data_IF_831281333533
#
_entry.id   IF_831281333533
#
_cell.length_a   1.000
_cell.length_b   1.000
_cell.length_c   1.000
_cell.angle_alpha   90.00
_cell.angle_beta   90.00
_cell.angle_gamma   90.00
#
_symmetry.space_group_name_H-M   'P 1'
#
loop_
_entity.id
_entity.type
_entity.pdbx_description
1 polymer ?
#
# COMPACT_ATOMS: atom_id res chain seq x y z
N UNK A 1 -13.96 24.77 8.55
CA UNK A 1 -14.67 23.66 8.92
C UNK A 1 -16.06 23.21 8.00
N UNK A 2 -16.52 22.83 7.22
CA UNK A 2 -17.54 22.32 6.34
C UNK A 2 -18.51 22.30 7.26
N UNK A 3 -19.68 22.44 6.71
CA UNK A 3 -21.01 23.14 7.52
C UNK A 3 -21.73 20.89 7.84
N UNK A 4 -22.70 20.77 8.31
CA UNK A 4 -23.29 19.35 8.73
C UNK A 4 -23.70 18.99 7.25
N UNK A 5 -23.58 17.80 6.83
CA UNK A 5 -23.71 17.21 5.85
C UNK A 5 -23.92 15.68 5.98
N UNK A 6 -24.58 14.68 5.28
CA UNK A 6 -24.89 13.50 5.39
C UNK A 6 -23.07 12.57 5.25
N UNK A 7 -21.74 13.09 5.10
CA UNK A 7 -20.68 13.22 5.01
C UNK A 7 -20.32 12.31 6.63
N UNK A 8 -20.78 14.19 7.57
CA UNK A 8 -20.53 13.97 8.93
C UNK A 8 -21.08 12.38 9.54
N UNK A 9 -21.96 11.57 9.31
CA UNK A 9 -22.74 10.04 9.24
C UNK A 9 -21.77 8.78 8.65
N UNK A 10 -21.04 9.57 7.54
CA UNK A 10 -20.37 8.05 6.85
C UNK A 10 -18.79 8.31 7.25
N UNK A 11 -18.28 6.67 6.86
CA UNK A 11 -16.90 6.68 7.23
C UNK A 11 -16.12 6.67 5.43
N UNK A 12 -15.06 7.54 5.42
CA UNK A 12 -14.52 7.10 3.76
C UNK A 12 -13.24 5.97 4.20
N UNK A 13 -13.45 5.33 3.16
CA UNK A 13 -12.84 3.35 3.28
C UNK A 13 -11.85 4.02 1.98
N UNK A 14 -10.64 3.57 1.66
CA UNK A 14 -9.89 3.22 0.55
C UNK A 14 -9.77 1.61 0.36
N UNK A 15 -9.83 1.23 -0.99
CA UNK A 15 -9.81 0.15 -1.45
C UNK A 15 -8.66 0.62 -2.75
N UNK A 16 -7.51 -0.62 -2.51
CA UNK A 16 -6.31 -0.78 -3.30
C UNK A 16 -6.57 -2.27 -3.51
N UNK A 17 -6.09 -2.36 -5.41
CA UNK A 17 -5.93 -3.50 -5.68
C UNK A 17 -4.99 -3.49 -6.82
N UNK A 18 -4.16 -4.48 -6.81
CA UNK A 18 -3.33 -4.67 -7.75
C UNK A 18 -3.21 -6.29 -8.35
N UNK A 19 -3.10 -5.69 -9.99
CA UNK A 19 -2.64 -6.92 -10.41
C UNK A 19 -1.51 -7.48 -10.35
N UNK A 20 -1.14 -8.68 -10.69
CA UNK A 20 0.18 -8.97 -10.55
C UNK A 20 1.32 -8.12 -11.24
N UNK A 21 0.94 -7.52 -12.47
CA UNK A 21 2.15 -6.79 -13.26
C UNK A 21 2.40 -5.60 -12.49
N UNK A 22 1.00 -4.56 -11.33
CA UNK A 22 1.15 -3.99 -11.39
C UNK A 22 1.94 -3.64 -9.60
N UNK A 23 1.69 -5.07 -9.02
CA UNK A 23 2.81 -5.07 -8.03
C UNK A 23 4.41 -5.23 -7.96
N UNK A 24 4.86 -6.15 -9.73
CA UNK A 24 5.74 -6.27 -9.83
C UNK A 24 6.85 -4.70 -10.49
N UNK A 25 5.90 -3.93 -10.88
CA UNK A 25 6.31 -2.42 -10.76
C UNK A 25 6.63 -1.86 -10.04
N UNK A 26 5.30 -1.76 -8.94
CA UNK A 26 5.66 -0.73 -7.81
C UNK A 26 6.40 -1.52 -6.79
N UNK A 27 7.18 -3.16 -6.90
CA UNK A 27 7.79 -3.82 -5.73
C UNK A 27 9.22 -3.31 -5.42
N UNK A 28 10.36 -2.77 -6.11
CA UNK A 28 11.37 -2.44 -5.48
C UNK A 28 11.09 -1.00 -4.69
N UNK A 29 10.15 -0.22 -4.99
CA UNK A 29 10.02 0.93 -4.42
C UNK A 29 9.89 0.78 -3.22
N UNK A 30 8.88 -0.25 -2.79
CA UNK A 30 8.59 -0.74 -1.41
C UNK A 30 9.45 -1.30 -0.88
N UNK A 31 10.41 -2.22 -1.11
CA UNK A 31 11.17 -2.93 -0.87
C UNK A 31 12.57 -1.75 -0.33
N UNK A 32 12.92 -0.43 -1.59
CA UNK A 32 13.98 -0.11 -1.11
C UNK A 32 13.40 1.11 0.46
N UNK A 33 12.10 1.40 0.34
CA UNK A 33 11.55 1.90 1.54
C UNK A 33 11.68 1.01 2.62
N UNK A 34 11.18 -0.09 2.70
CA UNK A 34 11.43 -0.84 3.98
C UNK A 34 13.12 -1.38 4.73
N UNK A 35 13.97 -1.34 3.86
CA UNK A 35 15.26 -1.40 4.04
C UNK A 35 16.05 -0.03 4.78
N UNK A 36 15.04 0.93 4.07
CA UNK A 36 15.67 2.45 4.59
C UNK A 36 14.81 2.70 5.68
N UNK A 37 14.06 2.05 6.11
CA UNK A 37 13.07 2.10 7.21
C UNK A 37 13.00 1.15 8.33
N UNK A 38 14.07 0.07 8.29
CA UNK A 38 14.47 -0.82 9.06
C UNK A 38 13.21 -1.68 9.48
N UNK A 39 12.60 -2.01 8.15
CA UNK A 39 11.33 -2.81 8.25
C UNK A 39 11.29 -3.89 7.70
N UNK A 40 12.00 -5.23 8.04
CA UNK A 40 12.42 -6.36 7.04
C UNK A 40 11.15 -7.25 6.75
N UNK A 41 9.80 -7.28 8.11
CA UNK A 41 9.22 -8.05 7.30
C UNK A 41 7.98 -7.08 6.33
N UNK A 42 7.82 -6.17 6.14
CA UNK A 42 7.53 -5.08 4.74
C UNK A 42 8.01 -5.75 3.44
N UNK A 43 9.59 -5.42 3.77
CA UNK A 43 10.01 -5.80 2.30
C UNK A 43 9.82 -7.48 2.19
N UNK A 44 10.07 -8.32 3.09
CA UNK A 44 9.69 -9.50 2.47
C UNK A 44 8.41 -10.36 2.04
N UNK A 45 7.08 -9.34 2.64
CA UNK A 45 5.82 -9.25 1.98
C UNK A 45 5.76 -9.38 0.82
N UNK A 46 6.20 -8.02 0.42
CA UNK A 46 6.78 -7.86 -1.11
C UNK A 46 6.92 -8.82 -1.96
N UNK A 47 8.41 -8.49 -2.13
CA UNK A 47 9.82 -9.59 -2.23
C UNK A 47 9.14 -11.17 -2.28
N UNK A 48 8.38 -12.01 -1.95
CA UNK A 48 8.02 -13.13 -1.67
C UNK A 48 7.20 -13.28 -2.73
N UNK A 49 6.35 -12.18 -3.36
CA UNK A 49 5.31 -11.66 -4.81
C UNK A 49 5.71 -11.71 -5.93
N UNK A 50 7.02 -10.81 -5.70
CA UNK A 50 7.23 -10.93 -7.09
C UNK A 50 8.71 -11.36 -7.20
N UNK A 51 9.64 -12.37 -6.49
CA UNK A 51 10.71 -12.74 -6.88
C UNK A 51 10.36 -14.11 -7.74
N UNK A 52 9.24 -14.21 -7.80
CA UNK A 52 8.73 -15.81 -8.63
C UNK A 52 8.13 -15.50 -10.29
#
# INVERSE_FOLDING_TARGET
SSGLSVRAFCKNMHVVTYTEQALREVGPHVTTLADAEDLPSHGAAVSIRTSR
#
